data_IF_053379273878
#
_entry.id   IF_053379273878
#
_cell.length_a   1.000
_cell.length_b   1.000
_cell.length_c   1.000
_cell.angle_alpha   90.00
_cell.angle_beta   90.00
_cell.angle_gamma   90.00
#
_symmetry.space_group_name_H-M   'P 1'
#
loop_
_entity.id
_entity.type
_entity.pdbx_description
1 polymer ?
#
# COMPACT_ATOMS: atom_id res chain seq x y z
N UNK A 1 2.79 20.35 -4.77
CA UNK A 1 1.69 19.68 -4.54
C UNK A 1 1.06 19.51 -5.85
N UNK A 2 0.96 20.29 -6.48
CA UNK A 2 0.02 20.30 -7.93
C UNK A 2 0.88 18.89 -8.93
N UNK A 3 1.84 18.83 -9.08
CA UNK A 3 2.66 17.65 -9.75
C UNK A 3 2.19 16.46 -9.17
N UNK A 4 2.37 16.34 -7.60
CA UNK A 4 2.04 15.26 -6.93
C UNK A 4 0.69 14.66 -7.61
N UNK A 5 -0.21 15.79 -7.27
CA UNK A 5 -1.56 15.23 -7.73
C UNK A 5 -2.02 15.18 -9.08
N UNK A 6 -1.17 15.31 -10.01
CA UNK A 6 -1.21 15.15 -11.26
C UNK A 6 -1.07 13.60 -11.38
N UNK A 7 0.08 13.31 -10.59
CA UNK A 7 0.64 11.80 -10.80
C UNK A 7 -0.45 11.16 -9.68
N UNK A 8 -0.76 11.38 -8.14
CA UNK A 8 -1.89 10.86 -7.91
C UNK A 8 -3.12 10.20 -8.79
N UNK A 9 -4.01 11.63 -9.31
CA UNK A 9 -4.38 11.42 -10.51
C UNK A 9 -4.84 10.08 -11.29
N UNK A 10 -3.28 9.59 -11.83
CA UNK A 10 -3.50 8.42 -12.64
C UNK A 10 -3.48 7.40 -12.34
N UNK A 11 -3.35 7.04 -10.36
CA UNK A 11 -3.32 6.10 -10.42
C UNK A 11 -4.62 5.09 -10.06
N UNK A 12 -4.71 4.39 -9.97
CA UNK A 12 -6.07 3.16 -10.59
C UNK A 12 -6.66 3.32 -9.39
N UNK A 13 -6.63 3.69 -7.69
CA UNK A 13 -7.49 3.76 -6.84
C UNK A 13 -8.34 4.84 -6.40
N UNK A 14 -7.35 6.16 -7.83
CA UNK A 14 -8.26 7.41 -7.91
C UNK A 14 -8.66 7.83 -9.36
N UNK A 15 -9.01 6.19 -10.08
CA UNK A 15 -9.40 6.50 -11.90
C UNK A 15 -11.44 7.22 -11.30
N UNK A 16 -11.13 8.16 -12.08
CA UNK A 16 -12.67 8.79 -12.08
C UNK A 16 -13.00 10.01 -11.03
N UNK A 17 -11.74 10.17 -10.25
CA UNK A 17 -11.77 10.91 -8.97
C UNK A 17 -11.24 12.61 -9.98
N UNK A 18 -11.44 14.07 -9.78
CA UNK A 18 -10.98 14.57 -10.52
C UNK A 18 -9.95 15.34 -9.35
N UNK A 19 -8.89 16.35 -9.95
CA UNK A 19 -7.53 16.24 -9.46
C UNK A 19 -8.24 17.64 -8.22
N UNK A 20 -9.09 18.10 -8.24
CA UNK A 20 -9.85 19.23 -7.15
C UNK A 20 -10.13 18.29 -6.01
N UNK A 21 -10.90 17.45 -6.45
CA UNK A 21 -11.21 16.68 -5.47
C UNK A 21 -10.34 15.34 -4.14
N UNK A 22 -9.27 15.30 -5.28
CA UNK A 22 -8.09 14.74 -4.91
C UNK A 22 -7.88 14.90 -3.25
N UNK A 23 -7.25 16.36 -3.52
CA UNK A 23 -6.63 16.92 -2.29
C UNK A 23 -7.85 16.98 -0.84
N UNK A 24 -9.10 17.05 -1.29
CA UNK A 24 -9.91 16.97 -0.05
C UNK A 24 -10.21 15.26 0.13
N UNK A 25 -10.17 14.66 -0.66
CA UNK A 25 -9.99 13.09 -0.30
C UNK A 25 -8.67 12.76 0.61
N UNK A 26 -7.92 13.34 0.19
CA UNK A 26 -6.43 12.62 0.55
C UNK A 26 -6.77 13.20 2.15
N UNK A 27 -6.97 14.59 2.16
CA UNK A 27 -7.58 15.00 3.85
C UNK A 27 -8.36 14.17 4.74
N UNK A 28 -9.25 13.91 4.21
CA UNK A 28 -10.29 13.05 4.46
C UNK A 28 -9.99 11.31 5.40
N UNK A 29 -8.92 10.81 4.51
CA UNK A 29 -8.56 9.47 4.86
C UNK A 29 -7.07 9.59 5.27
N UNK A 30 -7.08 11.20 5.73
CA UNK A 30 -5.82 11.01 6.92
C UNK A 30 -4.47 11.03 6.04
N UNK A 31 -4.44 11.28 4.86
CA UNK A 31 -3.40 10.79 4.26
C UNK A 31 -2.28 11.82 4.33
N UNK A 32 -1.10 11.23 4.10
CA UNK A 32 0.26 11.51 4.81
C UNK A 32 1.47 11.09 3.16
N UNK A 33 2.16 11.85 2.38
CA UNK A 33 3.04 11.46 2.07
C UNK A 33 4.78 11.49 2.46
N UNK A 34 5.26 10.72 2.29
CA UNK A 34 6.76 10.65 2.76
C UNK A 34 7.98 9.96 1.77
N UNK A 35 8.99 10.84 1.45
CA UNK A 35 9.83 10.49 0.91
C UNK A 35 10.81 9.50 1.55
N UNK A 36 11.38 8.41 0.98
CA UNK A 36 12.11 7.01 1.62
C UNK A 36 13.48 7.21 0.38
N UNK A 37 14.56 6.97 1.39
CA UNK A 37 15.66 6.97 0.47
C UNK A 37 16.19 5.41 0.25
N UNK A 38 17.32 5.38 -0.79
CA UNK A 38 17.04 3.81 -1.23
C UNK A 38 17.78 3.43 0.33
N UNK A 39 17.35 1.84 0.31
CA UNK A 39 17.66 1.39 1.87
C UNK A 39 16.88 1.65 2.73
N UNK A 40 16.33 2.48 2.94
CA UNK A 40 15.81 3.07 4.05
C UNK A 40 14.78 2.50 4.22
N UNK A 41 14.53 1.35 5.48
CA UNK A 41 12.95 0.97 6.13
C UNK A 41 11.95 1.71 5.99
N UNK A 42 11.10 1.16 5.80
CA UNK A 42 10.12 1.76 5.76
C UNK A 42 8.85 0.69 7.08
N UNK A 43 8.85 -0.20 7.14
CA UNK A 43 8.14 -0.72 8.10
C UNK A 43 9.10 -2.13 8.22
N UNK A 44 9.42 -2.81 9.53
CA UNK A 44 9.70 -4.01 9.91
C UNK A 44 9.23 -4.86 9.88
N UNK A 45 9.45 -6.20 10.02
CA UNK A 45 8.41 -7.04 10.20
C UNK A 45 8.47 -7.35 11.57
N UNK A 46 7.10 -7.66 12.45
CA UNK A 46 6.32 -7.61 13.45
C UNK A 46 6.12 -5.86 13.56
N UNK A 47 6.15 -4.87 13.08
CA UNK A 47 5.45 -3.96 13.06
C UNK A 47 3.54 -3.80 12.99
N UNK A 48 3.17 -2.76 13.26
CA UNK A 48 1.83 -2.70 12.93
C UNK A 48 1.69 -1.95 12.04
N UNK A 49 0.89 -2.36 10.62
CA UNK A 49 0.21 -1.64 9.52
C UNK A 49 -0.80 -1.33 9.81
N UNK A 50 -1.52 -0.09 9.83
CA UNK A 50 -2.70 0.50 10.01
C UNK A 50 -3.09 1.41 8.72
N UNK A 51 -2.39 1.40 7.54
CA UNK A 51 -2.28 2.36 6.18
C UNK A 51 -2.52 1.50 5.36
N UNK A 52 -3.28 1.73 3.89
CA UNK A 52 -2.65 1.26 2.73
C UNK A 52 -1.67 2.32 2.10
N UNK A 53 -0.95 1.75 1.57
CA UNK A 53 0.71 2.58 1.17
C UNK A 53 0.12 2.54 -0.42
N UNK A 54 0.34 3.46 -1.38
CA UNK A 54 0.28 3.76 -2.89
C UNK A 54 1.58 4.33 -2.63
N UNK A 55 2.45 3.46 -4.22
CA UNK A 55 3.37 4.16 -4.46
C UNK A 55 3.57 5.01 -5.36
N UNK A 56 3.96 6.17 -5.38
CA UNK A 56 3.98 7.00 -6.42
C UNK A 56 5.26 7.06 -7.24
N UNK A 57 6.16 6.86 -6.55
CA UNK A 57 7.58 7.09 -7.00
C UNK A 57 8.62 6.21 -6.68
N UNK A 58 9.28 5.93 -7.40
CA UNK A 58 10.42 4.53 -7.14
C UNK A 58 9.40 3.07 -7.15
N UNK A 59 10.21 2.31 -6.00
CA UNK A 59 10.06 0.77 -5.64
C UNK A 59 10.02 0.39 -4.73
N UNK A 60 9.37 -0.17 -4.04
CA UNK A 60 9.55 -0.78 -2.69
C UNK A 60 9.96 -2.22 -2.44
N UNK A 61 10.75 -2.58 -1.55
CA UNK A 61 10.99 -4.01 -1.84
C UNK A 61 10.31 -4.97 -0.77
N UNK A 62 9.71 -5.66 -0.45
CA UNK A 62 8.87 -6.45 0.27
C UNK A 62 10.29 -7.78 0.99
N UNK A 63 10.67 -7.50 2.14
CA UNK A 63 11.61 -8.17 2.55
C UNK A 63 11.57 -9.74 3.28
N UNK A 64 11.72 -10.16 3.58
CA UNK A 64 11.56 -11.88 4.67
C UNK A 64 13.00 -11.68 5.25
N UNK A 65 12.94 -12.17 6.23
CA UNK A 65 14.23 -12.61 6.79
C UNK A 65 14.00 -13.88 7.33
N UNK A 66 14.92 -14.93 6.65
CA UNK A 66 15.10 -16.43 6.80
C UNK A 66 15.64 -16.82 7.95
N UNK A 67 15.63 -17.97 8.70
CA UNK A 67 15.74 -19.03 9.88
C UNK A 67 17.59 -18.49 10.29
N UNK A 68 18.18 -17.51 9.01
CA UNK A 68 19.63 -17.24 9.75
C UNK A 68 19.94 -15.81 9.39
N UNK A 69 18.91 -15.22 9.51
CA UNK A 69 18.86 -13.85 9.53
C UNK A 69 19.26 -13.10 8.25
N UNK A 70 19.25 -13.98 7.39
CA UNK A 70 19.38 -13.13 6.27
C UNK A 70 18.33 -12.85 5.72
N UNK A 71 18.38 -11.16 5.11
CA UNK A 71 17.31 -10.52 4.34
C UNK A 71 16.85 -10.81 3.21
N UNK A 72 15.85 -11.52 2.22
CA UNK A 72 15.59 -11.85 1.03
C UNK A 72 14.52 -10.78 0.22
N UNK A 73 15.23 -10.25 -0.46
CA UNK A 73 14.17 -9.86 -1.14
C UNK A 73 12.88 -10.48 -2.17
N UNK A 74 11.73 -10.14 -1.55
CA UNK A 74 10.90 -11.14 -2.59
C UNK A 74 10.12 -10.60 -3.64
N UNK A 75 9.82 -9.46 -3.27
CA UNK A 75 8.91 -8.88 -4.49
C UNK A 75 9.21 -7.73 -4.68
N UNK A 76 8.70 -6.47 -5.43
CA UNK A 76 8.20 -5.56 -5.49
C UNK A 76 6.94 -4.45 -5.71
N UNK A 77 7.19 -3.67 -5.05
CA UNK A 77 5.62 -3.02 -5.33
C UNK A 77 5.90 -1.82 -6.07
N UNK A 78 5.32 -1.51 -6.96
CA UNK A 78 5.71 -0.89 -8.03
C UNK A 78 4.69 0.38 -8.42
N UNK A 79 5.28 1.61 -8.79
CA UNK A 79 4.10 2.45 -9.02
C UNK A 79 3.00 2.07 -9.31
N UNK A 80 1.99 3.39 -9.09
CA UNK A 80 0.46 2.96 -9.00
C UNK A 80 -0.13 1.79 -8.00
N UNK A 81 0.84 0.97 -7.82
CA UNK A 81 0.33 -0.45 -6.74
C UNK A 81 -0.04 0.30 -5.45
N UNK A 82 -1.20 -0.38 -4.86
CA UNK A 82 -1.13 -0.67 -3.70
C UNK A 82 -0.80 -1.70 -2.53
N UNK A 83 -0.30 -1.56 -1.13
CA UNK A 83 0.49 -2.62 -0.51
C UNK A 83 -0.41 -2.29 0.65
N UNK A 84 -0.85 -3.53 1.52
CA UNK A 84 -1.04 -3.42 2.85
C UNK A 84 -2.62 -3.55 3.44
N UNK A 85 -3.70 -3.36 2.54
CA UNK A 85 -5.14 -3.19 2.64
C UNK A 85 -5.44 -4.47 3.24
N UNK A 86 -4.93 -5.83 2.69
CA UNK A 86 -4.84 -7.19 3.50
C UNK A 86 -4.67 -7.29 4.94
N UNK A 87 -3.01 -6.72 4.91
CA UNK A 87 -2.99 -6.53 6.56
C UNK A 87 -3.35 -5.68 7.67
N UNK A 88 -4.05 -4.29 6.98
CA UNK A 88 -4.66 -3.62 7.99
C UNK A 88 -6.15 -3.99 8.01
N UNK A 89 -6.41 -4.91 6.91
CA UNK A 89 -8.45 -5.17 7.60
C UNK A 89 -7.77 -6.38 8.56
N UNK A 90 -7.11 -7.20 8.55
CA UNK A 90 -6.81 -8.60 9.21
C UNK A 90 -6.58 -7.95 10.40
N UNK A 91 -7.15 -8.93 11.74
CA UNK A 91 -7.01 -8.60 13.39
C UNK A 91 -5.91 -8.21 13.55
N UNK A 92 -4.96 -8.81 13.61
CA UNK A 92 -3.72 -8.18 14.41
C UNK A 92 -2.72 -7.14 13.86
N UNK A 93 -3.02 -7.15 12.24
CA UNK A 93 -2.91 -5.86 11.75
C UNK A 93 -1.11 -5.79 11.31
N UNK A 94 -0.13 -7.48 11.95
CA UNK A 94 0.96 -7.10 12.15
C UNK A 94 1.71 -7.97 10.92
N UNK A 95 2.85 -6.85 10.33
CA UNK A 95 3.36 -7.63 9.13
C UNK A 95 4.30 -8.66 9.12
N UNK A 96 4.29 -9.64 8.31
CA UNK A 96 5.17 -10.87 8.81
C UNK A 96 6.20 -10.69 7.99
N UNK A 97 6.63 -9.52 7.47
CA UNK A 97 7.55 -8.88 6.28
C UNK A 97 7.84 -7.86 6.49
N UNK A 98 9.66 -7.46 6.22
CA UNK A 98 9.39 -6.40 6.52
C UNK A 98 9.89 -5.38 5.38
N UNK A 99 9.25 -3.72 5.11
CA UNK A 99 9.63 -2.82 3.51
C UNK A 99 10.34 -2.34 3.57
N UNK A 100 11.17 -2.15 2.93
CA UNK A 100 12.12 -0.82 2.06
C UNK A 100 12.28 -0.41 0.93
N UNK A 101 12.21 0.90 0.94
CA UNK A 101 12.75 1.42 -0.32
C UNK A 101 13.71 1.49 -1.37
N UNK A 102 13.56 -0.03 -2.21
CA UNK A 102 14.48 -0.50 -3.78
C UNK A 102 15.42 0.71 -4.14
N UNK A 103 14.76 2.27 -4.23
CA UNK A 103 15.48 2.96 -4.60
C UNK A 103 14.69 4.54 -4.36
N UNK A 104 15.50 5.76 -4.71
CA UNK A 104 14.40 6.65 -3.74
C UNK A 104 13.16 6.50 -4.33
N UNK A 105 12.34 6.61 -3.21
CA UNK A 105 10.77 6.29 -3.31
C UNK A 105 9.63 7.80 -2.52
N UNK A 106 8.67 7.56 -3.02
CA UNK A 106 7.34 8.49 -2.81
C UNK A 106 6.52 7.74 -2.24
N UNK A 107 5.84 8.14 -1.16
CA UNK A 107 4.68 7.56 -0.56
C UNK A 107 3.53 7.58 -0.14
N UNK A 108 2.82 7.26 -0.84
CA UNK A 108 1.02 8.04 -0.03
C UNK A 108 0.72 7.37 1.34
N UNK A 109 0.33 7.64 2.05
CA UNK A 109 -0.36 6.05 3.33
C UNK A 109 -1.71 7.03 3.70
N UNK A 110 -2.25 5.95 3.63
CA UNK A 110 -3.76 6.42 3.88
C UNK A 110 -4.41 5.66 4.87
N UNK A 111 -5.05 6.54 5.94
CA UNK A 111 -5.47 5.46 7.30
C UNK A 111 -6.37 4.83 6.31
N UNK A 112 -5.81 3.10 6.64
CA UNK A 112 -7.24 2.05 6.70
C UNK A 112 -8.56 2.66 7.18
N UNK A 113 -8.83 2.89 8.31
CA UNK A 113 -10.00 2.94 8.99
C UNK A 113 -11.22 4.29 8.00
N UNK A 114 -10.16 5.40 7.90
CA UNK A 114 -10.86 6.07 7.37
C UNK A 114 -11.61 6.50 5.79
N UNK A 115 -10.08 5.65 4.93
CA UNK A 115 -10.92 5.08 3.62
C UNK A 115 -11.79 4.25 3.36
N UNK A 116 -11.94 3.10 4.89
CA UNK A 116 -13.54 2.65 4.27
C UNK A 116 -14.26 2.86 5.13
N UNK A 117 -14.36 3.93 6.10
CA UNK A 117 -15.30 4.68 6.81
C UNK A 117 -16.38 5.26 6.05
N UNK A 118 -17.49 5.83 6.12
CA UNK A 118 -18.06 7.00 5.36
C UNK A 118 -17.88 8.08 5.75
N UNK A 119 -17.33 8.87 4.98
CA UNK A 119 -17.35 10.38 5.37
C UNK A 119 -18.18 11.17 5.33
N UNK A 120 -18.42 11.84 6.74
CA UNK A 120 -19.71 12.74 7.67
C UNK A 120 -19.77 13.81 6.54
N UNK A 121 -18.76 14.43 5.52
CA UNK A 121 -19.36 15.37 5.14
C UNK A 121 -19.99 14.70 3.46
N UNK A 122 -20.11 12.97 3.66
CA UNK A 122 -21.09 12.99 2.40
C UNK A 122 -20.07 13.35 0.99
N UNK A 123 -19.06 12.95 1.06
CA UNK A 123 -18.16 13.26 -0.42
C UNK A 123 -18.49 12.22 -1.38
N UNK A 124 -19.16 12.13 -2.23
CA UNK A 124 -19.23 11.37 -3.91
C UNK A 124 -17.89 10.59 -3.78
N UNK A 125 -16.77 11.75 -4.01
CA UNK A 125 -15.37 11.09 -4.54
C UNK A 125 -14.89 9.94 -3.61
N UNK A 126 -15.10 9.82 -2.12
CA UNK A 126 -14.76 8.93 -1.42
C UNK A 126 -15.20 7.53 -1.14
N UNK A 127 -16.48 7.76 -1.88
CA UNK A 127 -17.57 6.66 -2.15
C UNK A 127 -16.94 5.79 -3.57
N UNK A 128 -16.28 6.57 -4.96
CA UNK A 128 -15.77 6.60 -5.32
C UNK A 128 -14.36 5.99 -5.42
N UNK A 129 -13.59 6.46 -4.58
CA UNK A 129 -12.31 5.82 -3.87
C UNK A 129 -12.20 4.25 -3.60
N UNK A 130 -13.72 3.95 -2.77
CA UNK A 130 -14.12 3.08 -2.09
C UNK A 130 -14.09 1.90 -2.98
N UNK A 131 -15.14 2.07 -3.98
CA UNK A 131 -15.18 0.95 -4.83
C UNK A 131 -14.02 0.59 -6.20
N UNK A 132 -13.00 2.02 -5.87
CA UNK A 132 -11.99 1.46 -6.66
C UNK A 132 -11.27 0.67 -6.01
N UNK A 133 -10.83 1.03 -4.52
CA UNK A 133 -10.53 -0.14 -3.76
C UNK A 133 -10.97 -1.37 -4.13
N UNK A 134 -12.31 -1.52 -3.85
CA UNK A 134 -12.73 -3.01 -3.97
C UNK A 134 -12.88 -3.63 -4.97
N UNK A 135 -12.65 -2.73 -6.39
CA UNK A 135 -12.45 -3.33 -7.33
C UNK A 135 -10.80 -3.97 -7.80
N UNK A 136 -9.87 -3.29 -7.16
CA UNK A 136 -8.59 -3.74 -7.25
C UNK A 136 -8.15 -4.77 -6.65
N UNK A 137 -8.74 -4.97 -5.04
CA UNK A 137 -8.54 -5.93 -3.96
C UNK A 137 -9.27 -7.38 -4.76
N UNK A 138 -10.56 -7.29 -5.44
CA UNK A 138 -11.87 -8.18 -6.07
C UNK A 138 -10.45 -8.73 -7.66
N UNK A 139 -10.37 -7.85 -8.63
CA UNK A 139 -9.76 -8.35 -9.60
C UNK A 139 -8.35 -8.65 -9.35
N UNK A 140 -6.94 -8.11 -8.66
CA UNK A 140 -5.78 -8.17 -8.69
C UNK A 140 -5.61 -8.56 -7.80
N UNK A 141 -6.34 -8.72 -6.60
CA UNK A 141 -6.14 -8.96 -5.20
C UNK A 141 -4.59 -7.99 -4.23
N UNK A 142 -4.33 -6.64 -5.04
CA UNK A 142 -3.28 -6.60 -4.60
C UNK A 142 -1.98 -7.44 -4.87
N UNK A 143 -1.83 -7.33 -6.10
CA UNK A 143 -0.56 -8.28 -6.84
C UNK A 143 0.37 -8.37 -5.97
N UNK A 144 0.87 -7.62 -4.92
CA UNK A 144 2.37 -7.70 -4.32
C UNK A 144 1.78 -8.71 -3.27
N UNK A 145 1.07 -8.71 -2.45
CA UNK A 145 0.15 -9.26 -2.07
C UNK A 145 0.59 -10.66 -1.99
N UNK A 146 -0.42 -10.90 -3.17
CA UNK A 146 -0.80 -12.02 -3.83
C UNK A 146 0.18 -13.04 -3.85
N UNK A 147 1.21 -12.65 -4.44
CA UNK A 147 2.59 -13.04 -4.92
C UNK A 147 3.19 -12.87 -3.58
N UNK A 148 3.02 -12.67 -2.67
CA UNK A 148 3.73 -13.13 -1.83
C UNK A 148 3.48 -13.87 -0.93
N UNK A 149 1.96 -13.95 -0.63
CA UNK A 149 1.15 -15.36 -0.05
C UNK A 149 1.19 -16.93 -0.91
N UNK A 150 1.39 -16.57 -2.31
CA UNK A 150 2.07 -17.56 -3.19
C UNK A 150 3.16 -18.40 -2.65
N UNK A 151 4.21 -17.24 -2.62
CA UNK A 151 5.73 -17.49 -2.25
C UNK A 151 5.96 -18.14 -1.07
N UNK A 152 4.71 -17.27 0.38
CA UNK A 152 4.84 -18.10 1.50
C UNK A 152 4.66 -19.58 1.55
N UNK A 153 3.15 -19.50 0.95
CA UNK A 153 3.19 -21.11 0.92
C UNK A 153 3.69 -21.89 0.55
N UNK A 154 4.29 -21.51 -0.66
CA UNK A 154 5.54 -22.47 -1.69
C UNK A 154 6.53 -22.91 -0.87
N UNK A 155 7.21 -22.08 0.15
CA UNK A 155 8.26 -21.82 1.15
C UNK A 155 7.65 -22.94 2.24
N UNK A 156 6.59 -22.82 2.56
CA UNK A 156 6.32 -24.07 4.04
C UNK A 156 5.60 -25.01 3.47
N UNK A 157 5.73 -24.96 2.35
CA UNK A 157 5.70 -27.14 1.71
C UNK A 157 6.72 -27.64 1.42
N UNK A 158 7.68 -26.83 1.75
CA UNK A 158 9.00 -26.51 1.13
C UNK A 158 9.95 -27.57 2.09
N UNK A 159 9.11 -27.09 3.73
CA UNK A 159 9.80 -27.29 4.91
C UNK A 159 9.05 -28.78 5.49
N UNK A 160 7.89 -29.26 4.69
CA UNK A 160 7.60 -30.23 4.95
C UNK A 160 8.40 -31.53 4.19
#
# INVERSE_FOLDING_TARGET
MEEALSCIGKMPIFSGIREEELYTLIKCCDGQMAVFEKDQWIFQAGEELGYIMVVLKGRLAVVQEDFWHQQKEMIYIMPGEIFGENYASAGSKILPVGIKAAENSEVLFLDYERSLTFCTMACPFHSMMVHNLISIMSTNKGRAEEKLEHISQKTTRDKL
#
